data_IF_298516977086
#
_entry.id   IF_298516977086
#
_cell.length_a   1.000
_cell.length_b   1.000
_cell.length_c   1.000
_cell.angle_alpha   90.00
_cell.angle_beta   90.00
_cell.angle_gamma   90.00
#
_symmetry.space_group_name_H-M   'P 1'
#
loop_
_entity.id
_entity.type
_entity.pdbx_description
1 polymer ?
#
# COMPACT_ATOMS: atom_id res chain seq x y z
N UNK A 1 -7.44 -18.92 -24.22
CA UNK A 1 -6.63 -17.68 -24.68
C UNK A 1 -5.41 -18.63 -24.65
N UNK A 2 -5.02 -18.34 -25.85
CA UNK A 2 -3.41 -19.12 -25.78
C UNK A 2 -2.62 -17.69 -25.50
N UNK A 3 -1.77 -17.89 -24.48
CA UNK A 3 -0.51 -16.96 -24.43
C UNK A 3 0.62 -17.68 -24.17
N UNK A 4 1.35 -16.60 -25.33
CA UNK A 4 2.61 -16.53 -25.37
C UNK A 4 3.61 -15.46 -25.08
N UNK A 5 4.63 -16.44 -25.07
CA UNK A 5 5.64 -15.83 -24.69
C UNK A 5 6.75 -15.48 -25.84
N UNK A 6 7.35 -14.35 -26.50
CA UNK A 6 8.26 -14.93 -27.33
C UNK A 6 9.56 -13.66 -27.29
N UNK A 7 10.89 -14.13 -27.01
CA UNK A 7 12.05 -13.55 -27.01
C UNK A 7 12.55 -13.44 -28.48
N UNK A 8 12.57 -11.90 -28.51
CA UNK A 8 13.42 -11.52 -29.95
C UNK A 8 14.46 -10.42 -29.74
N UNK A 9 15.22 -9.75 -31.16
CA UNK A 9 16.34 -8.82 -30.77
C UNK A 9 15.36 -8.26 -32.15
N UNK A 10 15.57 -6.49 -31.97
CA UNK A 10 15.03 -5.98 -32.91
C UNK A 10 16.29 -5.10 -33.20
N UNK A 11 17.02 -4.87 -34.20
CA UNK A 11 17.77 -3.77 -35.61
C UNK A 11 18.95 -4.48 -34.84
N UNK A 12 20.13 -4.02 -34.90
CA UNK A 12 21.87 -4.09 -34.06
C UNK A 12 21.78 -4.21 -32.85
N UNK A 13 20.68 -4.28 -32.22
CA UNK A 13 20.76 -4.23 -30.59
C UNK A 13 20.86 -5.59 -30.05
N UNK A 14 22.25 -5.34 -29.26
CA UNK A 14 22.04 -7.12 -28.49
C UNK A 14 21.36 -7.72 -27.86
N UNK A 15 19.85 -6.68 -27.16
CA UNK A 15 19.24 -6.95 -26.36
C UNK A 15 18.06 -7.64 -26.66
N UNK A 16 17.73 -8.74 -26.22
CA UNK A 16 16.45 -9.62 -26.27
C UNK A 16 15.32 -8.83 -25.50
N UNK A 17 14.23 -8.44 -26.66
CA UNK A 17 13.19 -7.77 -26.46
C UNK A 17 12.37 -9.29 -25.85
N UNK A 18 11.75 -8.53 -24.65
CA UNK A 18 10.49 -9.99 -24.37
C UNK A 18 9.38 -9.45 -24.77
N UNK A 19 7.92 -9.84 -25.11
CA UNK A 19 7.22 -9.80 -26.20
C UNK A 19 5.99 -11.36 -25.27
N UNK A 20 5.12 -10.12 -24.86
CA UNK A 20 3.85 -11.18 -23.79
C UNK A 20 2.91 -11.38 -25.45
N UNK A 21 2.15 -12.23 -25.52
CA UNK A 21 0.95 -11.70 -26.66
C UNK A 21 0.16 -12.93 -25.86
N UNK A 22 -1.21 -12.32 -26.04
CA UNK A 22 -2.60 -13.11 -25.33
C UNK A 22 -3.69 -12.97 -26.29
N UNK A 23 -3.65 -14.11 -26.67
CA UNK A 23 -4.55 -14.15 -28.56
C UNK A 23 -6.14 -14.79 -27.74
N UNK A 24 -7.10 -13.85 -28.01
CA UNK A 24 -8.39 -14.09 -27.36
C UNK A 24 -9.39 -14.14 -28.69
N UNK A 25 -9.71 -15.23 -28.98
CA UNK A 25 -10.98 -16.06 -29.90
C UNK A 25 -11.88 -14.96 -29.43
N UNK A 26 -12.51 -14.33 -30.72
CA UNK A 26 -13.99 -13.58 -30.49
C UNK A 26 -14.82 -13.65 -31.80
N UNK A 27 -15.85 -13.73 -31.51
CA UNK A 27 -16.70 -14.69 -32.54
C UNK A 27 -16.76 -13.94 -34.06
N UNK A 28 -15.77 -12.81 -34.19
CA UNK A 28 -15.48 -12.23 -35.87
C UNK A 28 -13.96 -12.74 -35.93
N UNK A 29 -13.31 -12.86 -35.31
CA UNK A 29 -11.61 -13.49 -35.11
C UNK A 29 -10.97 -13.43 -33.88
N UNK A 30 -9.94 -13.13 -34.06
CA UNK A 30 -8.72 -13.25 -33.11
C UNK A 30 -8.27 -11.76 -32.41
N UNK A 31 -8.27 -11.57 -31.26
CA UNK A 31 -7.99 -10.49 -30.34
C UNK A 31 -6.45 -10.82 -30.02
N UNK A 32 -5.97 -9.14 -30.04
CA UNK A 32 -4.31 -10.00 -30.03
C UNK A 32 -3.52 -8.88 -28.75
N UNK A 33 -3.50 -9.33 -27.53
CA UNK A 33 -2.76 -7.74 -27.04
C UNK A 33 -1.09 -8.89 -27.16
N UNK A 34 -0.56 -7.36 -27.49
CA UNK A 34 0.78 -7.83 -26.87
C UNK A 34 1.66 -6.44 -26.26
N UNK A 35 1.87 -6.52 -25.26
CA UNK A 35 2.85 -5.93 -24.44
C UNK A 35 4.50 -6.38 -24.66
N UNK A 36 4.87 -5.37 -25.03
CA UNK A 36 7.09 -5.03 -25.26
C UNK A 36 7.22 -5.11 -24.02
N UNK A 37 8.14 -5.92 -23.70
CA UNK A 37 9.37 -5.55 -22.45
C UNK A 37 10.17 -5.79 -23.25
N UNK A 38 10.57 -3.97 -23.02
CA UNK A 38 12.06 -3.91 -23.37
C UNK A 38 13.17 -4.65 -22.34
N UNK A 39 13.49 -5.26 -22.23
CA UNK A 39 14.76 -6.12 -21.73
C UNK A 39 16.25 -5.15 -22.04
N UNK A 40 16.26 -3.94 -22.13
CA UNK A 40 17.33 -3.16 -22.22
C UNK A 40 17.82 -3.87 -21.19
N UNK A 41 19.45 -3.68 -21.52
CA UNK A 41 20.58 -4.07 -20.46
C UNK A 41 20.87 -2.58 -19.93
N UNK A 42 19.96 -1.91 -19.80
CA UNK A 42 19.84 -1.22 -18.98
C UNK A 42 18.65 -1.48 -18.26
N UNK A 43 19.29 -2.25 -17.29
CA UNK A 43 18.16 -2.76 -16.26
C UNK A 43 17.43 -1.12 -15.89
N UNK A 44 16.17 -1.26 -15.63
CA UNK A 44 15.19 -0.16 -14.84
C UNK A 44 15.53 -0.45 -13.28
N UNK A 45 16.87 0.21 -12.45
CA UNK A 45 17.29 0.08 -11.49
C UNK A 45 16.17 0.25 -10.25
N UNK A 46 15.69 -0.34 -9.57
CA UNK A 46 14.62 -0.34 -8.65
C UNK A 46 14.65 1.54 -7.94
N UNK A 47 13.94 2.02 -7.93
CA UNK A 47 13.84 3.60 -7.52
C UNK A 47 14.57 3.59 -6.07
N UNK A 48 14.44 4.72 -6.01
CA UNK A 48 15.71 4.95 -4.21
C UNK A 48 13.68 5.76 -3.83
N UNK A 49 13.36 5.63 -2.04
CA UNK A 49 12.20 6.41 -2.00
C UNK A 49 12.19 7.91 -1.77
N UNK A 50 13.43 8.40 -2.06
CA UNK A 50 13.65 9.46 -2.51
C UNK A 50 13.04 10.39 -3.76
N UNK A 51 13.29 9.38 -4.80
CA UNK A 51 12.86 9.67 -6.15
C UNK A 51 11.12 9.93 -6.29
N UNK A 52 10.84 9.16 -5.56
CA UNK A 52 9.41 8.84 -5.73
C UNK A 52 8.18 10.11 -5.60
N UNK A 53 7.29 10.02 -6.00
CA UNK A 53 6.61 11.73 -6.00
C UNK A 53 5.68 11.31 -4.96
N UNK A 54 6.82 11.41 -3.80
CA UNK A 54 5.78 12.09 -2.30
C UNK A 54 6.46 13.20 -2.00
N UNK A 55 5.55 13.33 -1.53
CA UNK A 55 6.15 14.97 -0.12
C UNK A 55 7.01 14.06 0.62
N UNK A 56 7.88 14.76 1.28
CA UNK A 56 8.72 14.33 2.09
C UNK A 56 8.23 13.81 3.69
N UNK A 57 7.47 14.33 3.77
CA UNK A 57 6.47 14.39 5.05
C UNK A 57 6.01 12.48 4.69
N UNK A 58 5.47 12.38 3.55
CA UNK A 58 4.87 11.41 3.19
C UNK A 58 5.18 10.43 2.96
N UNK A 59 6.63 10.60 2.55
CA UNK A 59 7.49 9.54 2.73
C UNK A 59 7.76 8.97 4.29
N UNK A 60 7.96 9.75 4.95
CA UNK A 60 8.02 9.38 6.55
C UNK A 60 6.98 8.70 6.85
N UNK A 61 5.70 9.17 6.61
CA UNK A 61 4.43 8.65 7.03
C UNK A 61 4.55 7.02 6.41
N UNK A 62 5.51 7.03 5.28
CA UNK A 62 5.03 5.18 4.69
C UNK A 62 6.05 4.57 5.66
N UNK A 63 7.62 5.21 5.41
CA UNK A 63 8.32 4.13 6.60
C UNK A 63 7.47 3.97 7.95
N UNK A 64 7.44 4.75 8.34
CA UNK A 64 6.59 4.54 9.78
C UNK A 64 6.34 2.60 9.75
N UNK A 65 5.38 2.17 8.81
CA UNK A 65 5.17 1.11 8.64
C UNK A 65 6.46 0.00 8.99
N UNK A 66 7.03 0.42 8.57
CA UNK A 66 8.87 -0.66 8.75
C UNK A 66 9.40 0.14 10.46
N UNK A 67 8.64 0.58 11.18
CA UNK A 67 8.93 1.06 12.55
C UNK A 67 8.59 -0.87 12.92
N UNK A 68 7.70 -2.04 13.07
CA UNK A 68 7.61 -3.04 13.25
C UNK A 68 9.15 -3.73 12.83
N UNK A 69 9.34 -5.26 13.50
CA UNK A 69 10.35 -5.76 13.13
C UNK A 69 10.18 -7.04 12.39
N UNK A 70 8.67 -7.27 12.35
CA UNK A 70 7.83 -8.15 11.14
C UNK A 70 6.88 -7.90 11.34
N UNK A 71 6.11 -8.40 10.08
CA UNK A 71 4.03 -8.33 9.67
C UNK A 71 4.39 -8.07 8.25
N UNK A 72 3.01 -7.71 7.60
CA UNK A 72 2.70 -7.96 6.51
C UNK A 72 2.58 -6.14 6.11
N UNK A 73 3.23 -5.85 4.98
CA UNK A 73 2.56 -4.69 4.66
C UNK A 73 1.92 -4.64 3.20
N UNK A 74 0.73 -4.30 3.02
CA UNK A 74 -0.04 -4.20 1.85
C UNK A 74 0.27 -2.40 1.22
N UNK A 75 0.63 -3.04 -0.29
CA UNK A 75 0.10 -1.97 -0.81
C UNK A 75 -0.84 -2.06 -1.69
N UNK A 76 -1.70 -1.32 -2.26
CA UNK A 76 -3.20 -1.40 -3.19
C UNK A 76 -3.26 -0.24 -3.79
N UNK A 77 -4.55 -0.76 -5.02
CA UNK A 77 -4.64 -0.14 -5.87
C UNK A 77 -5.31 -0.36 -6.93
N UNK A 78 -5.56 0.35 -8.12
CA UNK A 78 -5.96 -0.31 -9.76
C UNK A 78 -4.23 -0.16 -10.29
N UNK A 79 -4.58 -0.82 -11.58
CA UNK A 79 -3.59 -1.14 -12.45
C UNK A 79 -2.71 0.20 -12.66
N UNK A 80 -1.59 0.31 -12.90
CA UNK A 80 -0.35 1.01 -12.98
C UNK A 80 -0.62 2.33 -12.09
N UNK A 81 -0.96 2.17 -11.05
CA UNK A 81 -0.98 3.53 -9.68
C UNK A 81 0.39 3.04 -9.00
N UNK A 82 1.44 2.91 -9.28
CA UNK A 82 2.80 2.33 -8.74
C UNK A 82 2.98 1.38 -7.32
N UNK A 83 2.16 1.00 -7.59
CA UNK A 83 2.29 -0.28 -6.49
C UNK A 83 3.56 -1.09 -6.34
N UNK A 84 4.13 -1.35 -7.66
CA UNK A 84 5.00 -1.98 -7.36
C UNK A 84 6.29 -1.14 -7.39
N UNK A 85 6.12 -0.35 -8.10
CA UNK A 85 7.38 0.89 -7.70
C UNK A 85 7.37 1.28 -6.42
N UNK A 86 6.43 1.64 -5.15
CA UNK A 86 6.55 1.89 -4.20
C UNK A 86 7.04 0.74 -3.03
N UNK A 87 7.03 -0.23 -3.53
CA UNK A 87 7.37 -1.64 -2.64
C UNK A 87 8.67 -1.93 -3.19
N UNK A 88 9.08 -1.74 -4.58
CA UNK A 88 10.88 -1.77 -4.64
C UNK A 88 11.46 -0.74 -4.20
N UNK A 89 11.03 0.40 -4.18
CA UNK A 89 11.85 2.02 -3.27
C UNK A 89 11.80 1.68 -1.56
N UNK A 90 10.44 0.98 -1.17
CA UNK A 90 11.00 0.44 0.42
C UNK A 90 11.56 -1.28 0.76
N UNK A 91 12.01 -1.74 -0.51
CA UNK A 91 12.68 -2.79 -0.37
C UNK A 91 14.35 -2.17 -0.65
N UNK A 92 14.54 -1.24 -1.36
CA UNK A 92 15.75 -0.72 -1.60
C UNK A 92 15.86 0.62 -0.41
N UNK A 93 15.26 0.57 0.17
CA UNK A 93 15.47 1.37 1.62
C UNK A 93 15.61 0.78 2.67
N UNK A 94 15.38 -0.58 2.92
CA UNK A 94 15.53 -1.43 4.15
C UNK A 94 17.04 -2.57 3.33
N UNK A 95 17.37 -2.44 2.10
CA UNK A 95 18.66 -3.00 1.85
C UNK A 95 19.58 -2.70 2.14
N UNK A 96 19.80 -3.26 3.73
CA UNK A 96 21.57 -2.95 4.71
C UNK A 96 22.04 -4.36 4.84
N UNK A 97 23.46 -4.40 4.93
CA UNK A 97 24.78 -5.37 5.32
C UNK A 97 24.01 -6.82 5.98
N UNK A 98 23.35 -6.90 6.72
CA UNK A 98 22.80 -7.66 7.63
C UNK A 98 20.71 -8.04 7.26
N UNK A 99 20.27 -7.90 6.30
CA UNK A 99 19.31 -8.02 5.56
C UNK A 99 19.29 -8.96 4.60
N UNK A 100 18.61 -9.86 4.53
CA UNK A 100 18.48 -10.93 3.31
C UNK A 100 17.19 -10.71 2.80
N UNK A 101 17.06 -10.16 1.53
CA UNK A 101 15.68 -9.89 0.67
C UNK A 101 15.56 -11.33 -0.52
N UNK A 102 14.15 -11.64 -0.35
CA UNK A 102 13.23 -12.03 -1.41
C UNK A 102 12.44 -11.76 -2.38
N UNK A 103 12.53 -12.05 -3.51
CA UNK A 103 11.06 -11.37 -4.45
C UNK A 103 10.83 -12.14 -5.12
N UNK A 104 9.49 -12.19 -5.45
CA UNK A 104 8.69 -13.54 -6.19
C UNK A 104 7.86 -12.70 -6.63
N UNK A 105 7.76 -12.77 -8.34
CA UNK A 105 6.76 -11.71 -9.16
C UNK A 105 6.54 -12.50 -10.23
N UNK A 106 5.58 -11.89 -11.33
CA UNK A 106 5.37 -12.14 -12.24
C UNK A 106 5.15 -10.77 -13.29
N UNK A 107 5.91 -10.26 -14.32
CA UNK A 107 7.19 -10.55 -14.65
C UNK A 107 8.13 -10.04 -13.16
N UNK A 108 9.21 -10.11 -12.86
CA UNK A 108 10.34 -8.94 -12.56
C UNK A 108 10.19 -7.45 -13.17
N UNK A 109 10.09 -6.79 -12.80
CA UNK A 109 9.80 -4.58 -13.48
C UNK A 109 11.41 -4.22 -13.29
N UNK A 110 11.71 -4.56 -11.78
CA UNK A 110 12.96 -3.79 -11.79
C UNK A 110 14.26 -4.47 -11.11
N UNK A 111 14.87 -4.65 -11.44
CA UNK A 111 16.44 -5.01 -11.10
C UNK A 111 16.67 -4.56 -9.55
N UNK A 112 17.38 -5.04 -8.23
CA UNK A 112 17.67 -4.85 -7.68
C UNK A 112 19.06 -4.63 -7.36
N UNK A 113 19.93 -4.03 -7.51
CA UNK A 113 21.16 -4.35 -7.30
C UNK A 113 21.59 -4.34 -6.14
N UNK A 114 22.89 -5.30 -5.87
CA UNK A 114 23.25 -5.60 -4.51
C UNK A 114 24.07 -4.32 -4.00
N UNK A 115 23.10 -3.92 -3.08
CA UNK A 115 24.00 -2.78 -2.23
C UNK A 115 24.88 -3.29 -0.84
N UNK A 116 23.98 -3.79 0.24
CA UNK A 116 24.92 -3.89 1.21
C UNK A 116 23.54 -5.47 1.49
N UNK A 117 22.65 -5.61 1.03
CA UNK A 117 21.84 -6.91 1.61
C UNK A 117 22.49 -8.10 0.18
N UNK A 118 22.42 -9.22 0.40
CA UNK A 118 21.93 -10.02 -0.91
C UNK A 118 20.31 -10.51 -1.05
N UNK A 119 19.83 -9.69 -2.33
CA UNK A 119 18.69 -10.02 -2.58
C UNK A 119 18.66 -10.87 -4.05
N UNK A 120 17.75 -11.68 -4.10
CA UNK A 120 17.20 -13.10 -4.80
C UNK A 120 15.94 -12.52 -5.26
N UNK A 121 15.74 -12.35 -6.51
CA UNK A 121 14.38 -12.18 -7.39
C UNK A 121 14.26 -13.42 -8.47
N UNK A 122 12.87 -13.61 -8.07
CA UNK A 122 12.63 -15.32 -8.75
C UNK A 122 11.31 -14.84 -9.37
N UNK A 123 10.93 -14.75 -10.67
CA UNK A 123 10.33 -15.00 -11.74
C UNK A 123 9.35 -16.35 -11.56
N UNK A 124 7.90 -16.23 -11.45
CA UNK A 124 6.72 -17.15 -11.50
C UNK A 124 6.91 -17.80 -12.81
N UNK A 125 6.95 -19.07 -13.36
CA UNK A 125 6.74 -19.62 -14.67
C UNK A 125 8.25 -19.63 -15.05
N UNK A 126 9.27 -19.11 -14.06
CA UNK A 126 10.61 -19.16 -15.09
C UNK A 126 11.49 -19.82 -13.54
N UNK A 127 11.27 -19.28 -12.07
CA UNK A 127 12.43 -19.73 -11.54
C UNK A 127 11.75 -20.42 -10.85
N UNK A 128 10.52 -20.35 -10.44
CA UNK A 128 9.53 -20.69 -8.97
C UNK A 128 8.24 -21.29 -10.29
N UNK A 129 7.38 -22.16 -10.13
CA UNK A 129 6.35 -22.95 -10.32
C UNK A 129 4.46 -21.69 -10.15
N UNK A 130 5.28 -21.26 -8.62
CA UNK A 130 3.70 -20.49 -8.22
C UNK A 130 4.43 -19.45 -6.86
N UNK A 131 3.50 -18.88 -7.18
CA UNK A 131 4.20 -17.86 -5.42
C UNK A 131 3.67 -18.27 -4.16
N UNK A 132 2.92 -18.92 -4.13
CA UNK A 132 2.82 -19.94 -2.61
C UNK A 132 4.05 -20.77 -2.20
N UNK A 133 4.46 -21.72 -3.16
CA UNK A 133 5.46 -22.68 -3.37
C UNK A 133 7.09 -21.84 -3.33
N UNK A 134 7.02 -20.48 -3.76
CA UNK A 134 8.25 -19.67 -3.47
C UNK A 134 8.34 -19.00 -2.60
N UNK A 135 6.88 -18.51 -1.60
CA UNK A 135 7.04 -18.00 -0.41
C UNK A 135 7.51 -19.27 0.81
N UNK A 136 6.82 -20.54 0.58
CA UNK A 136 7.36 -22.34 1.36
C UNK A 136 8.86 -22.33 1.33
N UNK A 137 9.27 -22.08 -0.06
CA UNK A 137 10.71 -22.11 0.12
C UNK A 137 11.45 -21.32 0.38
N UNK A 138 11.05 -20.02 0.55
CA UNK A 138 11.77 -18.90 0.85
C UNK A 138 12.03 -18.83 2.29
N UNK A 139 10.92 -19.66 2.97
CA UNK A 139 11.32 -19.69 4.46
C UNK A 139 12.14 -20.50 4.86
N UNK A 140 13.19 -21.43 4.28
CA UNK A 140 14.10 -22.52 4.08
C UNK A 140 14.91 -22.04 3.94
N UNK A 141 15.10 -20.77 3.22
CA UNK A 141 16.46 -19.59 3.09
C UNK A 141 16.67 -18.50 3.65
N UNK A 142 16.26 -18.42 5.27
CA UNK A 142 16.60 -17.50 5.91
C UNK A 142 16.34 -15.70 5.73
N UNK A 143 15.71 -15.71 5.29
CA UNK A 143 15.06 -14.31 4.50
C UNK A 143 14.84 -13.11 5.33
N UNK A 144 14.89 -12.13 5.56
CA UNK A 144 14.10 -11.55 6.56
C UNK A 144 13.38 -10.71 5.74
N UNK A 145 13.30 -10.16 4.81
CA UNK A 145 12.19 -9.77 3.95
C UNK A 145 12.09 -10.64 2.86
N UNK A 146 10.72 -9.90 2.48
CA UNK A 146 9.84 -10.89 1.17
C UNK A 146 8.97 -10.36 0.46
N UNK A 147 9.32 -9.96 -0.72
CA UNK A 147 8.31 -9.00 -1.67
C UNK A 147 7.56 -10.30 -2.03
N UNK A 148 5.99 -10.89 -2.04
CA UNK A 148 5.35 -11.01 -3.23
C UNK A 148 4.55 -10.10 -3.88
N UNK A 149 4.32 -10.44 -5.57
CA UNK A 149 4.45 -9.40 -6.83
C UNK A 149 2.84 -9.37 -6.28
N UNK A 150 1.85 -10.82 -5.72
CA UNK A 150 0.35 -10.39 -5.65
C UNK A 150 -0.09 -11.40 -5.05
N UNK A 151 -1.11 -10.95 -4.19
CA UNK A 151 -1.64 -11.87 -3.13
C UNK A 151 -2.95 -12.17 -3.78
N UNK A 152 -3.24 -12.77 -4.61
CA UNK A 152 -4.37 -13.19 -5.38
C UNK A 152 -5.35 -14.20 -4.93
N UNK A 153 -4.43 -15.49 -4.76
CA UNK A 153 -5.03 -16.67 -4.78
C UNK A 153 -5.35 -17.05 -2.72
N UNK A 154 -5.99 -17.83 -2.19
CA UNK A 154 -5.78 -18.18 -1.07
C UNK A 154 -4.60 -19.18 -0.68
N UNK A 155 -3.57 -20.02 -1.04
CA UNK A 155 -2.89 -20.38 -0.48
C UNK A 155 -1.31 -19.27 -0.91
N UNK A 156 -1.34 -18.67 -1.46
CA UNK A 156 -0.40 -17.34 -1.37
C UNK A 156 -0.70 -16.29 -0.20
N UNK A 157 -1.62 -16.03 -0.05
CA UNK A 157 -1.76 -14.74 1.20
C UNK A 157 -1.77 -15.74 2.44
N UNK A 158 -2.54 -16.91 2.30
CA UNK A 158 -2.04 -17.99 3.80
C UNK A 158 -0.49 -18.27 3.79
N UNK A 159 0.19 -18.57 3.10
CA UNK A 159 2.22 -18.10 2.93
C UNK A 159 2.07 -17.37 3.55
N UNK A 160 1.94 -16.39 2.82
CA UNK A 160 2.21 -14.64 2.96
C UNK A 160 2.17 -14.32 4.43
N UNK A 161 0.80 -14.17 5.34
CA UNK A 161 0.28 -14.56 6.59
C UNK A 161 0.89 -15.07 7.95
N UNK A 162 1.56 -16.23 7.32
CA UNK A 162 1.98 -17.12 7.84
C UNK A 162 3.66 -16.95 7.64
N UNK A 163 3.76 -16.13 6.76
CA UNK A 163 5.69 -15.90 6.73
C UNK A 163 5.97 -14.50 7.77
N UNK A 164 4.49 -13.56 7.70
CA UNK A 164 4.42 -11.98 8.36
C UNK A 164 4.37 -12.68 9.72
N UNK A 165 3.84 -14.06 10.08
CA UNK A 165 3.48 -14.43 11.50
C UNK A 165 4.52 -14.81 12.16
N UNK A 166 5.96 -15.35 11.74
CA UNK A 166 6.91 -16.33 12.06
C UNK A 166 8.08 -15.64 12.06
N UNK A 167 8.10 -14.22 12.25
CA UNK A 167 9.18 -13.24 12.10
C UNK A 167 9.55 -11.85 10.65
N UNK A 168 8.86 -12.79 9.72
CA UNK A 168 9.17 -11.98 8.35
C UNK A 168 8.55 -10.88 8.33
N UNK A 169 9.06 -10.00 7.82
CA UNK A 169 8.55 -8.05 6.87
C UNK A 169 7.88 -8.84 5.61
N UNK A 170 6.87 -8.86 5.18
CA UNK A 170 6.27 -9.49 4.00
C UNK A 170 5.71 -8.36 3.51
N UNK A 171 5.80 -7.98 1.84
CA UNK A 171 5.73 -6.81 1.18
C UNK A 171 4.17 -7.69 0.34
N UNK A 172 3.55 -7.35 0.12
CA UNK A 172 2.33 -7.96 -1.05
C UNK A 172 1.86 -6.41 -1.20
N UNK A 173 1.13 -6.76 -3.07
CA UNK A 173 0.23 -6.30 -3.71
C UNK A 173 -0.71 -6.90 -3.52
N UNK A 174 -2.36 -6.23 -3.72
CA UNK A 174 -3.87 -6.01 -3.94
C UNK A 174 -4.53 -4.65 -4.79
N UNK A 175 -5.37 -5.48 -5.69
CA UNK A 175 -6.37 -4.60 -6.72
C UNK A 175 -7.40 -4.56 -5.86
N UNK A 176 -7.52 -3.28 -4.76
CA UNK A 176 -8.94 -3.00 -3.87
C UNK A 176 -8.45 -1.49 -4.13
N UNK A 177 -10.06 -0.69 -3.27
CA UNK A 177 -9.69 0.65 -2.80
C UNK A 177 -9.79 0.26 -1.68
N UNK A 178 -8.79 1.12 -0.95
CA UNK A 178 -8.90 1.59 0.53
C UNK A 178 -8.34 0.31 1.30
N UNK A 179 -7.77 0.88 2.27
CA UNK A 179 -8.10 -0.40 3.15
C UNK A 179 -8.75 -1.22 4.11
N UNK A 180 -9.90 -0.65 4.17
CA UNK A 180 -10.79 -1.50 4.73
C UNK A 180 -11.20 -2.24 4.00
N UNK A 181 -11.09 -2.03 2.48
CA UNK A 181 -11.54 -3.51 1.31
C UNK A 181 -10.29 -3.84 0.98
N UNK A 182 -9.07 -3.85 1.37
CA UNK A 182 -8.12 -4.84 1.09
C UNK A 182 -8.40 -5.68 2.72
N UNK A 183 -8.69 -5.40 3.30
CA UNK A 183 -8.97 -6.20 4.47
C UNK A 183 -9.92 -7.22 4.39
N UNK A 184 -10.73 -6.81 4.00
CA UNK A 184 -12.09 -7.48 3.68
C UNK A 184 -11.91 -8.50 2.49
N UNK A 185 -11.11 -7.98 1.34
CA UNK A 185 -11.03 -9.10 0.20
C UNK A 185 -9.57 -10.05 1.07
N UNK A 186 -8.66 -9.93 1.01
CA UNK A 186 -8.00 -11.19 1.85
C UNK A 186 -8.38 -12.09 2.55
N UNK A 187 -9.92 -11.56 3.52
CA UNK A 187 -10.58 -12.61 4.17
C UNK A 187 -11.38 -13.22 3.03
N UNK A 188 -12.39 -12.99 2.26
CA UNK A 188 -12.91 -13.07 1.18
C UNK A 188 -12.56 -14.69 0.18
N UNK A 189 -11.37 -14.39 0.08
CA UNK A 189 -10.80 -15.34 -1.04
C UNK A 189 -10.82 -16.24 0.42
N UNK A 190 -11.19 -17.02 1.23
CA UNK A 190 -11.03 -17.97 1.89
C UNK A 190 -12.82 -18.75 2.12
N UNK A 191 -12.62 -19.93 2.35
CA UNK A 191 -14.28 -20.56 2.43
C UNK A 191 -14.65 -20.02 3.69
N UNK A 192 -16.25 -19.52 3.87
CA UNK A 192 -16.46 -19.32 5.14
C UNK A 192 -16.01 -19.44 6.31
N UNK A 193 -15.87 -20.87 6.25
CA UNK A 193 -15.60 -22.30 7.44
C UNK A 193 -14.21 -21.78 8.04
N UNK A 194 -13.09 -21.09 7.60
CA UNK A 194 -11.77 -20.56 7.62
C UNK A 194 -11.89 -19.22 7.95
N UNK A 195 -12.60 -18.15 7.68
CA UNK A 195 -12.47 -16.97 7.03
C UNK A 195 -12.48 -16.22 9.22
N UNK A 196 -13.25 -16.52 9.74
CA UNK A 196 -12.81 -16.60 11.41
C UNK A 196 -11.56 -17.05 11.44
N UNK A 197 -10.89 -17.76 11.32
CA UNK A 197 -9.50 -18.49 11.63
C UNK A 197 -8.44 -17.06 11.28
N UNK A 198 -8.56 -17.42 9.54
CA UNK A 198 -7.38 -15.94 8.76
C UNK A 198 -8.08 -14.88 9.33
N UNK A 199 -9.25 -14.41 9.69
CA UNK A 199 -9.38 -12.70 10.06
C UNK A 199 -8.61 -12.73 11.55
N UNK A 200 -8.16 -14.00 12.12
CA UNK A 200 -7.43 -13.38 13.72
C UNK A 200 -5.96 -13.68 13.46
N UNK A 201 -5.59 -14.64 12.40
CA UNK A 201 -4.11 -14.60 12.36
C UNK A 201 -3.72 -13.36 11.44
N UNK A 202 -4.76 -12.88 10.41
CA UNK A 202 -4.77 -11.30 9.45
C UNK A 202 -4.06 -10.23 10.81
N UNK A 203 -5.21 -10.54 11.42
CA UNK A 203 -5.28 -8.87 12.56
C UNK A 203 -3.90 -9.41 13.31
N UNK A 204 -3.39 -9.88 13.55
CA UNK A 204 -1.59 -10.11 14.15
C UNK A 204 -0.77 -9.70 12.92
N UNK A 205 -0.83 -10.30 11.83
CA UNK A 205 0.34 -9.93 10.76
C UNK A 205 0.34 -8.98 10.07
N UNK A 206 -0.82 -8.15 9.53
CA UNK A 206 -1.09 -7.09 9.13
C UNK A 206 -0.49 -5.86 9.98
N UNK A 207 0.68 -5.19 9.58
CA UNK A 207 1.28 -3.42 9.93
C UNK A 207 0.70 -2.39 9.36
N UNK A 208 0.63 -2.69 7.78
CA UNK A 208 0.56 -1.21 7.29
C UNK A 208 -0.68 -1.88 6.04
N UNK A 209 -0.91 -0.71 5.44
CA UNK A 209 -1.84 -1.02 4.33
C UNK A 209 -1.98 0.52 3.28
N UNK A 210 -0.92 0.59 2.91
CA UNK A 210 -1.22 2.01 1.58
C UNK A 210 -1.40 1.84 0.53
N UNK A 211 -2.71 2.21 0.58
CA UNK A 211 -3.81 2.06 -1.15
C UNK A 211 -3.58 3.84 -1.73
N UNK A 212 -2.98 3.40 -2.93
CA UNK A 212 -2.47 4.60 -3.86
C UNK A 212 -2.94 4.84 -5.03
N UNK A 213 -3.16 5.75 -5.47
CA UNK A 213 -3.63 6.40 -6.83
C UNK A 213 -2.80 7.17 -7.43
N UNK A 214 -2.39 7.18 -8.97
CA UNK A 214 -1.56 8.28 -9.89
C UNK A 214 -2.67 9.18 -10.37
N UNK A 215 -1.88 10.53 -10.15
CA UNK A 215 -3.08 11.04 -10.90
C UNK A 215 -1.96 12.69 -12.12
N UNK A 216 -2.11 12.95 -12.96
CA UNK A 216 -1.71 14.08 -13.41
C UNK A 216 -1.31 15.28 -12.96
N UNK A 217 0.14 15.50 -12.63
CA UNK A 217 0.30 17.19 -11.87
C UNK A 217 0.27 18.10 -12.75
N UNK A 218 -0.08 19.31 -12.12
CA UNK A 218 -0.08 20.57 -12.90
C UNK A 218 1.48 20.61 -13.01
N UNK A 219 1.42 21.21 -14.36
CA UNK A 219 3.13 21.69 -14.89
C UNK A 219 3.93 20.06 -15.37
N UNK A 220 3.27 18.73 -15.24
CA UNK A 220 4.06 17.94 -16.38
C UNK A 220 4.78 17.11 -15.20
N UNK A 221 4.37 15.30 -15.68
CA UNK A 221 4.40 14.37 -14.65
C UNK A 221 3.46 14.29 -13.81
N UNK A 222 3.97 12.82 -12.63
CA UNK A 222 2.82 12.43 -11.94
C UNK A 222 2.74 12.29 -11.03
N UNK A 223 1.84 12.50 -9.43
CA UNK A 223 1.74 12.55 -8.26
C UNK A 223 0.94 11.88 -7.42
N UNK A 224 1.52 11.09 -6.17
CA UNK A 224 0.40 10.19 -6.15
C UNK A 224 -0.17 10.41 -5.02
N UNK A 225 -1.36 10.57 -4.90
CA UNK A 225 -2.24 10.18 -3.86
C UNK A 225 -2.57 9.03 -3.54
N UNK A 226 -2.74 8.40 -1.67
CA UNK A 226 -2.92 7.59 -0.87
C UNK A 226 -3.62 7.78 -0.10
N UNK A 227 -4.18 6.75 0.64
CA UNK A 227 -4.39 6.09 2.20
C UNK A 227 -3.79 5.67 2.48
N UNK A 228 -2.96 6.10 4.12
CA UNK A 228 -2.54 5.20 4.75
C UNK A 228 -2.79 4.10 6.21
N UNK A 229 -2.89 3.06 6.29
CA UNK A 229 -3.54 2.77 7.58
C UNK A 229 -1.85 2.19 8.14
N UNK A 230 -1.75 2.73 9.32
CA UNK A 230 -0.99 1.67 10.47
C UNK A 230 -1.82 1.07 11.53
N UNK A 231 -1.23 -0.20 11.30
CA UNK A 231 -2.11 -1.29 12.20
C UNK A 231 -2.06 -1.63 13.50
N UNK A 232 -2.60 -0.37 14.81
CA UNK A 232 -2.22 -0.27 15.45
C UNK A 232 -3.32 -1.40 16.60
N UNK A 233 -2.94 -1.53 17.72
CA UNK A 233 -3.60 -2.76 18.71
C UNK A 233 -5.75 -2.56 18.54
N UNK A 234 -6.06 -1.20 18.54
CA UNK A 234 -7.34 -0.97 18.04
C UNK A 234 -8.16 -0.91 16.95
N UNK A 235 -6.91 -1.09 15.62
CA UNK A 235 -7.50 -1.73 14.47
C UNK A 235 -7.11 -3.37 14.74
N UNK A 236 -6.42 -3.94 14.96
CA UNK A 236 -6.13 -5.24 15.84
C UNK A 236 -7.47 -5.73 15.66
N UNK A 237 -8.12 -4.80 16.85
CA UNK A 237 -9.43 -5.69 17.43
C UNK A 237 -10.38 -5.10 16.57
N UNK A 238 -11.05 -4.47 15.72
CA UNK A 238 -11.62 -4.31 14.80
C UNK A 238 -11.51 -5.37 13.73
N UNK A 239 -10.72 -5.95 13.29
CA UNK A 239 -10.37 -7.35 12.42
C UNK A 239 -10.97 -8.15 12.85
N UNK A 240 -10.22 -8.45 14.20
CA UNK A 240 -10.79 -9.82 15.00
C UNK A 240 -12.50 -9.79 15.08
N UNK A 241 -13.11 -8.55 15.33
CA UNK A 241 -14.29 -8.76 15.89
C UNK A 241 -15.29 -8.19 14.39
N UNK A 242 -14.77 -8.56 13.08
CA UNK A 242 -14.97 -8.16 11.77
C UNK A 242 -15.85 -7.02 12.35
N UNK A 243 -15.51 -5.61 12.76
CA UNK A 243 -15.19 -4.27 13.06
C UNK A 243 -14.60 -3.71 12.05
N UNK A 244 -14.70 -4.17 10.33
CA UNK A 244 -13.64 -3.59 9.52
C UNK A 244 -14.23 -2.56 9.15
N UNK A 245 -15.56 -2.03 9.11
CA UNK A 245 -16.72 -0.50 8.56
C UNK A 245 -16.18 0.34 9.38
N UNK A 246 -15.32 0.27 10.56
CA UNK A 246 -15.06 1.19 11.37
C UNK A 246 -13.63 1.63 11.41
N UNK A 247 -13.20 1.62 10.45
CA UNK A 247 -11.49 1.38 9.66
C UNK A 247 -11.45 2.57 9.48
N UNK A 248 -12.20 3.26 8.62
CA UNK A 248 -12.35 4.82 8.23
C UNK A 248 -12.08 5.73 9.07
N UNK A 249 -13.01 5.78 10.53
CA UNK A 249 -13.07 6.69 11.01
C UNK A 249 -11.95 6.68 12.11
N UNK A 250 -11.11 5.05 11.91
CA UNK A 250 -10.24 5.19 12.84
C UNK A 250 -8.60 5.68 12.07
N UNK A 251 -8.57 5.39 10.97
CA UNK A 251 -7.83 6.65 10.21
C UNK A 251 -7.73 8.16 10.81
N UNK A 252 -8.95 8.22 10.07
CA UNK A 252 -8.96 9.89 10.71
C UNK A 252 -8.64 10.11 11.97
N UNK A 253 -8.83 9.70 13.50
CA UNK A 253 -8.70 9.74 14.13
C UNK A 253 -6.98 9.29 14.62
N UNK A 254 -6.46 9.02 13.53
CA UNK A 254 -5.15 8.30 13.91
C UNK A 254 -3.96 9.33 13.16
N UNK A 255 -4.32 10.42 12.44
CA UNK A 255 -3.01 11.33 12.02
C UNK A 255 -1.91 11.82 12.70
N UNK A 256 -1.51 11.43 13.61
CA UNK A 256 -0.49 11.47 14.19
C UNK A 256 0.59 10.38 14.52
N UNK A 257 -0.16 9.43 14.03
CA UNK A 257 0.89 8.09 13.93
C UNK A 257 1.16 7.55 12.07
N UNK A 258 0.60 8.73 11.19
CA UNK A 258 0.77 8.86 9.78
C UNK A 258 -0.28 7.80 9.25
N UNK A 259 -1.00 8.30 9.88
CA UNK A 259 -2.87 7.55 9.30
C UNK A 259 -3.15 8.81 8.50
N UNK A 260 -4.02 8.20 7.08
CA UNK A 260 -4.54 9.85 6.12
C UNK A 260 -5.62 9.07 5.22
N UNK A 261 -6.87 9.77 5.22
CA UNK A 261 -7.67 8.81 4.09
C UNK A 261 -7.13 9.27 2.47
N UNK A 262 -8.07 8.76 1.49
CA UNK A 262 -7.27 9.23 0.02
C UNK A 262 -7.83 10.73 -0.18
N UNK A 263 -9.17 10.78 -0.05
CA UNK A 263 -9.86 11.91 -0.25
C UNK A 263 -9.12 13.27 0.60
N UNK A 264 -8.95 12.96 1.87
CA UNK A 264 -7.70 14.35 2.44
C UNK A 264 -6.76 14.45 1.57
N UNK A 265 -5.91 13.46 1.23
CA UNK A 265 -4.78 13.29 0.54
C UNK A 265 -5.24 14.32 -0.98
N UNK A 266 -6.22 13.78 -1.57
CA UNK A 266 -6.34 14.56 -2.68
C UNK A 266 -6.81 15.54 -2.16
N UNK A 267 -7.91 16.38 -1.35
CA UNK A 267 -8.22 17.52 -1.22
C UNK A 267 -6.87 18.61 -0.99
N UNK A 268 -5.70 17.98 0.09
CA UNK A 268 -4.56 18.63 0.16
C UNK A 268 -4.00 18.58 -1.00
N UNK A 269 -3.74 17.86 -2.26
CA UNK A 269 -3.06 17.95 -3.04
C UNK A 269 -3.76 18.89 -4.51
N UNK A 270 -5.11 18.95 -4.44
CA UNK A 270 -5.62 20.14 -4.94
C UNK A 270 -5.82 21.48 -4.38
N UNK A 271 -5.66 22.04 -3.02
CA UNK A 271 -5.71 22.95 -2.34
C UNK A 271 -4.17 23.33 -2.21
N UNK A 272 -3.09 22.94 -2.64
CA UNK A 272 -1.62 22.89 -2.49
C UNK A 272 -1.56 23.56 -3.92
N UNK A 273 -2.21 23.02 -5.02
CA UNK A 273 -2.27 23.77 -6.42
C UNK A 273 -1.30 22.44 -6.76
N UNK A 274 -1.54 21.15 -6.62
CA UNK A 274 -0.40 19.97 -7.77
C UNK A 274 -1.26 19.58 -8.44
N UNK A 275 -2.67 19.27 -8.64
CA UNK A 275 -3.32 18.68 -9.28
C UNK A 275 -4.73 19.73 -9.62
N UNK A 276 -5.20 19.11 -10.82
CA UNK A 276 -6.44 19.83 -11.33
C UNK A 276 -7.55 19.41 -10.28
N UNK A 277 -8.47 19.90 -10.03
CA UNK A 277 -10.35 19.78 -9.43
C UNK A 277 -10.99 18.70 -9.53
N UNK A 278 -11.18 18.77 -11.45
CA UNK A 278 -11.73 17.29 -12.38
C UNK A 278 -10.77 16.29 -11.58
N UNK A 279 -9.42 16.22 -11.27
CA UNK A 279 -8.55 14.88 -11.91
C UNK A 279 -8.49 14.67 -10.06
N UNK A 280 -8.58 15.50 -9.02
CA UNK A 280 -8.65 15.14 -7.81
C UNK A 280 -10.12 14.14 -7.46
N UNK A 281 -11.79 14.58 -8.06
CA UNK A 281 -12.48 14.43 -7.68
C UNK A 281 -12.94 13.22 -8.71
N UNK A 282 -12.50 13.44 -9.73
CA UNK A 282 -12.60 11.94 -10.79
C UNK A 282 -11.85 10.78 -9.87
N UNK A 283 -10.99 11.00 -9.18
CA UNK A 283 -10.04 9.84 -8.15
C UNK A 283 -10.47 9.77 -6.88
N UNK A 284 -11.56 10.27 -6.21
CA UNK A 284 -11.70 10.34 -5.14
C UNK A 284 -12.61 9.25 -5.01
N UNK A 285 -12.97 8.52 -3.27
CA UNK A 285 -13.48 7.42 -2.87
C UNK A 285 -15.18 7.98 -2.63
N UNK A 286 -15.58 9.67 -2.13
CA UNK A 286 -17.11 10.24 -1.82
C UNK A 286 -16.58 11.61 -2.70
N UNK A 287 -17.22 11.39 -4.20
CA UNK A 287 -16.32 12.25 -4.84
C UNK A 287 -17.42 13.75 -4.30
N UNK A 288 -19.18 13.19 -4.31
CA UNK A 288 -19.93 14.88 -3.39
C UNK A 288 -19.27 15.33 -2.22
N UNK A 289 -18.56 14.39 -1.32
CA UNK A 289 -18.00 14.73 -0.09
C UNK A 289 -16.99 15.65 0.05
N UNK A 290 -15.84 15.43 -1.38
CA UNK A 290 -14.71 16.01 -1.39
C UNK A 290 -15.25 17.63 -2.49
N UNK A 291 -16.17 17.22 -3.76
CA UNK A 291 -16.67 18.54 -4.31
C UNK A 291 -17.32 19.10 -2.98
N UNK A 292 -18.37 19.14 -2.16
CA UNK A 292 -18.56 20.06 -1.20
C UNK A 292 -17.28 20.63 -0.39
N UNK A 293 -16.21 20.14 0.42
CA UNK A 293 -15.07 20.93 0.83
C UNK A 293 -14.50 21.67 -0.19
N UNK A 294 -13.88 21.20 -1.46
CA UNK A 294 -13.57 22.43 -2.37
C UNK A 294 -14.26 23.41 -2.69
N UNK A 295 -15.69 23.25 -2.61
CA UNK A 295 -16.82 25.06 -2.93
C UNK A 295 -16.35 25.60 -1.61
N UNK A 296 -16.59 24.78 -0.65
CA UNK A 296 -16.40 25.35 0.88
C UNK A 296 -14.88 26.04 1.04
N UNK A 297 -13.83 25.38 0.99
CA UNK A 297 -12.85 26.59 1.06
C UNK A 297 -12.10 27.24 -0.36
N UNK A 298 -12.96 27.23 -1.86
CA UNK A 298 -12.81 28.37 -2.52
C UNK A 298 -13.93 29.57 -2.06
N UNK A 299 -14.62 29.15 -1.06
CA UNK A 299 -15.58 30.29 -0.35
C UNK A 299 -14.54 31.12 0.64
N UNK A 300 -13.93 29.96 0.88
CA UNK A 300 -12.75 31.15 2.59
C UNK A 300 -13.66 30.45 3.77
N UNK A 301 -14.82 29.36 3.46
CA UNK A 301 -15.39 29.00 4.80
C UNK A 301 -14.77 27.86 5.74
N UNK A 302 -13.42 27.26 4.96
CA UNK A 302 -13.00 26.45 5.53
C UNK A 302 -11.95 26.48 6.86
N UNK A 303 -11.12 27.93 6.53
CA UNK A 303 -10.38 28.41 7.48
C UNK A 303 -11.57 29.08 9.00
N UNK A 304 -12.72 29.35 8.32
CA UNK A 304 -13.12 29.82 9.54
C UNK A 304 -13.95 28.64 10.60
N UNK A 305 -13.90 27.38 9.67
CA UNK A 305 -14.71 26.46 10.30
C UNK A 305 -13.44 25.32 11.43
N UNK A 306 -12.09 25.39 10.59
CA UNK A 306 -10.91 25.37 11.17
C UNK A 306 -10.22 25.58 12.64
N UNK A 307 -10.43 27.37 12.39
CA UNK A 307 -10.57 28.12 13.82
C UNK A 307 -11.74 28.29 14.97
N UNK A 308 -12.99 27.60 14.39
CA UNK A 308 -13.70 27.50 15.26
C UNK A 308 -13.93 26.14 16.04
N UNK A 309 -13.47 24.83 15.20
CA UNK A 309 -13.33 23.51 15.80
C UNK A 309 -11.96 23.20 16.92
N UNK A 310 -11.30 24.67 16.41
CA UNK A 310 -9.77 24.35 17.39
C UNK A 310 -9.79 25.04 18.14
N UNK A 311 -11.00 26.61 18.46
CA UNK A 311 -11.41 27.24 19.76
C UNK A 311 -12.51 26.03 20.34
N UNK A 312 -13.10 24.77 19.60
CA UNK A 312 -14.11 24.30 20.64
C UNK A 312 -13.40 23.18 21.03
N UNK A 313 -12.07 22.72 20.84
CA UNK A 313 -11.37 21.95 20.83
C UNK A 313 -10.64 22.08 22.57
N UNK A 314 -9.91 23.55 22.43
CA UNK A 314 -9.05 24.29 23.35
C UNK A 314 -10.03 24.38 24.35
N UNK A 315 -11.10 24.99 24.34
CA UNK A 315 -12.41 24.88 25.32
C UNK A 315 -12.72 23.48 25.87
N UNK A 316 -12.79 22.44 24.92
CA UNK A 316 -13.09 21.00 25.81
C UNK A 316 -11.73 20.76 26.83
N UNK A 317 -10.81 21.30 26.42
CA UNK A 317 -9.50 20.41 26.94
C UNK A 317 -9.49 21.47 27.99
N UNK A 318 -10.03 23.01 28.15
CA UNK A 318 -9.61 23.24 29.61
C UNK A 318 -10.76 22.80 30.39
N UNK A 319 -11.57 22.42 30.27
CA UNK A 319 -12.96 22.02 30.96
C UNK A 319 -12.32 20.60 31.83
N UNK A 320 -11.22 19.87 30.99
CA UNK A 320 -10.96 18.54 31.73
C UNK A 320 -10.03 18.69 33.41
N UNK A 321 -9.14 20.59 33.11
CA UNK A 321 -8.11 20.24 34.03
C UNK A 321 -8.91 20.91 35.08
N UNK A 322 -9.69 22.04 35.13
CA UNK A 322 -10.82 22.30 36.13
C UNK A 322 -11.63 21.37 37.60
N UNK A 323 -11.76 20.56 36.57
CA UNK A 323 -12.43 18.70 37.68
C UNK A 323 -11.71 18.13 38.17
N UNK A 324 -11.00 19.07 39.18
CA UNK A 324 -9.84 17.54 40.12
C UNK A 324 -9.47 18.69 41.41
N UNK A 325 -10.68 18.89 42.11
CA UNK A 325 -10.03 19.25 44.05
C UNK A 325 -11.29 19.34 44.56
N UNK A 326 -11.52 18.70 45.28
CA UNK A 326 -12.37 18.75 46.88
C UNK A 326 -11.03 18.68 47.61
N UNK A 327 -11.53 19.13 48.92
CA UNK A 327 -10.46 19.60 49.78
C UNK A 327 -10.58 18.19 50.98
N UNK A 328 -9.10 18.15 51.38
CA UNK A 328 -8.73 16.97 52.43
C UNK A 328 -9.31 17.67 53.94
N UNK A 329 -10.61 17.09 54.38
CA UNK A 329 -11.07 17.64 55.56
C UNK A 329 -9.67 16.78 56.35
N UNK A 330 -9.47 17.48 57.72
CA UNK A 330 -8.42 17.31 59.00
C UNK A 330 -9.55 17.24 59.85
N UNK A 331 -9.01 16.05 60.67
CA UNK A 331 -9.54 15.89 62.34
C UNK A 331 -10.72 14.92 62.37
N UNK A 332 -10.77 14.06 63.21
CA UNK A 332 -10.15 13.60 64.54
C UNK A 332 -10.79 12.72 65.33
N UNK A 333 -9.78 12.08 66.50
CA UNK A 333 -10.34 10.89 67.36
C UNK A 333 -11.10 9.45 66.85
#
# INVERSE_FOLDING_TARGET
PMDGRMQFTVGSDKDPTDLRVSFLPTHLGQSITARILLRVIAKLVAPDLASLPYSPEDKEKILRQLDKAYGLVVANGPAGCGKTTTLYALINHVNSPDVKIMTIEDPIEFFHEHKKSTINQREVGVDVPSFAEAIRRALRQDPDVILVGELRDLETIEAAITAAETGHIVFGTLHTNGAQGTINRIIDVFPTSQQEQIRTQLSEAVIGILAQQLLPRIGGGRVAAYEMLIVLPAIKNLIRENKTYRITSSIQTGQKYGMQLLDDHLFQLWKDGVVEEKEALYKANEQDSLAARIVAEKQGLFEAAEDAENRLAKEKGNTKVKAKAPAKAKRGH
#
